data_IF_491209933323
#
_entry.id   IF_491209933323
#
_cell.length_a   1.000
_cell.length_b   1.000
_cell.length_c   1.000
_cell.angle_alpha   90.00
_cell.angle_beta   90.00
_cell.angle_gamma   90.00
#
_symmetry.space_group_name_H-M   'P 1'
#
loop_
_entity.id
_entity.type
_entity.pdbx_description
1 polymer ?
#
# COMPACT_ATOMS: atom_id res chain seq x y z
N UNK A 1 22.80 10.04 -9.70
CA UNK A 1 22.16 10.53 -11.11
C UNK A 1 20.63 9.86 -10.57
N UNK A 2 19.98 8.77 -10.64
CA UNK A 2 19.13 8.47 -10.20
C UNK A 2 18.00 8.98 -9.76
N UNK A 3 18.60 8.72 -8.75
CA UNK A 3 17.80 9.89 -7.02
C UNK A 3 17.57 11.07 -7.79
N UNK A 4 18.17 11.95 -8.22
CA UNK A 4 18.29 13.53 -8.52
C UNK A 4 17.41 13.13 -9.96
N UNK A 5 16.80 12.70 -10.67
CA UNK A 5 15.78 12.01 -11.32
C UNK A 5 14.51 11.96 -10.75
N UNK A 6 14.07 11.23 -10.44
CA UNK A 6 13.64 10.89 -9.69
C UNK A 6 12.86 12.20 -8.54
N UNK A 7 13.78 12.39 -7.97
CA UNK A 7 13.61 13.31 -7.08
C UNK A 7 12.79 14.88 -8.30
N UNK A 8 13.69 15.06 -9.19
CA UNK A 8 13.20 16.00 -10.09
C UNK A 8 11.50 15.97 -10.70
N UNK A 9 11.19 14.31 -11.06
CA UNK A 9 10.03 13.90 -11.27
C UNK A 9 9.10 14.37 -10.49
N UNK A 10 9.00 13.98 -9.05
CA UNK A 10 8.27 14.24 -8.16
C UNK A 10 7.92 15.98 -8.13
N UNK A 11 8.93 16.49 -8.06
CA UNK A 11 9.03 18.34 -8.00
C UNK A 11 8.29 18.60 -9.03
N UNK A 12 8.03 17.96 -10.41
CA UNK A 12 7.35 18.60 -11.72
C UNK A 12 5.99 18.03 -11.78
N UNK A 13 5.37 16.84 -10.38
CA UNK A 13 4.28 16.31 -10.56
C UNK A 13 4.03 15.34 -11.50
N UNK A 14 5.38 14.77 -12.40
CA UNK A 14 5.55 13.94 -12.75
C UNK A 14 5.03 11.89 -12.02
N UNK A 15 5.47 12.14 -11.52
CA UNK A 15 5.12 11.22 -10.25
C UNK A 15 4.64 11.21 -9.13
N UNK A 16 4.06 10.60 -8.36
CA UNK A 16 3.82 10.91 -6.76
C UNK A 16 4.56 9.94 -5.93
N UNK A 17 5.21 10.10 -4.86
CA UNK A 17 5.97 9.29 -4.09
C UNK A 17 5.38 8.69 -2.73
N UNK A 18 5.03 7.45 -2.67
CA UNK A 18 4.33 6.62 -1.80
C UNK A 18 4.85 6.67 -0.58
N UNK A 19 6.43 6.02 -1.16
CA UNK A 19 7.67 5.91 0.18
C UNK A 19 8.53 5.83 -0.06
N UNK A 20 9.54 5.68 0.82
CA UNK A 20 11.06 5.44 -0.01
C UNK A 20 10.66 4.62 -0.78
N UNK A 21 11.60 4.54 -2.31
CA UNK A 21 11.84 3.35 -3.27
C UNK A 21 10.47 3.05 -4.05
N UNK A 22 8.93 3.56 -3.46
CA UNK A 22 7.99 3.17 -4.23
C UNK A 22 7.38 4.63 -4.63
N UNK A 23 7.04 4.63 -6.11
CA UNK A 23 6.27 5.45 -6.46
C UNK A 23 5.19 5.10 -7.51
N UNK A 24 4.18 6.22 -7.81
CA UNK A 24 2.84 6.18 -8.81
C UNK A 24 3.17 7.14 -9.19
N UNK A 25 2.23 6.85 -10.70
CA UNK A 25 1.63 7.75 -11.28
C UNK A 25 0.90 9.03 -11.71
N UNK A 26 1.37 10.19 -11.43
CA UNK A 26 0.16 11.47 -11.58
C UNK A 26 -0.90 11.45 -12.42
N UNK A 27 -2.05 11.58 -11.58
CA UNK A 27 -3.33 11.86 -12.00
C UNK A 27 -3.85 12.49 -13.25
N UNK A 28 -2.97 13.49 -12.94
CA UNK A 28 -2.81 14.74 -14.17
C UNK A 28 -2.22 13.89 -15.90
N UNK A 29 -1.41 13.01 -15.63
CA UNK A 29 -0.58 12.88 -17.11
C UNK A 29 -1.06 11.66 -17.80
N UNK A 30 -1.48 10.93 -17.93
CA UNK A 30 -2.43 9.93 -18.54
C UNK A 30 -3.97 9.50 -18.01
N UNK A 31 -5.02 10.24 -18.35
CA UNK A 31 -6.12 10.31 -18.59
C UNK A 31 -6.95 8.59 -16.95
N UNK A 32 -6.81 9.97 -15.85
CA UNK A 32 -7.43 9.64 -14.94
C UNK A 32 -7.77 7.88 -14.79
N UNK A 33 -6.64 6.74 -14.49
CA UNK A 33 -6.57 5.97 -14.07
C UNK A 33 -5.86 5.68 -12.98
N UNK A 34 -6.69 5.98 -11.46
CA UNK A 34 -6.15 5.72 -9.89
C UNK A 34 -5.85 4.24 -10.29
N UNK A 35 -4.67 4.38 -9.71
CA UNK A 35 -3.71 2.90 -9.21
C UNK A 35 -4.79 2.50 -8.04
N UNK A 36 -5.27 0.97 -8.75
CA UNK A 36 -6.15 0.65 -7.45
C UNK A 36 -5.49 0.01 -5.62
N UNK A 37 -6.33 0.70 -5.02
CA UNK A 37 -6.10 0.55 -3.25
C UNK A 37 -5.47 -0.90 -2.85
N UNK A 38 -5.88 -1.82 -3.88
CA UNK A 38 -4.94 -3.19 -3.39
C UNK A 38 -3.75 -3.69 -4.04
N UNK A 39 -3.33 -2.19 -4.97
CA UNK A 39 -2.19 -2.97 -5.92
C UNK A 39 -1.31 -2.15 -5.45
N UNK A 40 -1.67 -1.09 -4.43
CA UNK A 40 -1.04 -0.04 -3.63
C UNK A 40 -0.38 -0.49 -2.17
N UNK A 41 -1.49 -1.34 -1.65
CA UNK A 41 -1.13 -2.08 -0.83
C UNK A 41 0.10 -3.24 -0.83
N UNK A 42 -0.03 -3.97 -2.04
CA UNK A 42 0.57 -4.38 -2.35
C UNK A 42 2.17 -4.26 -2.39
N UNK A 43 2.75 -3.55 -3.00
CA UNK A 43 3.63 -2.28 -3.43
C UNK A 43 4.66 -1.89 -2.53
N UNK A 44 3.34 -0.93 -1.37
CA UNK A 44 4.03 -0.69 0.02
C UNK A 44 4.81 -1.21 1.34
N UNK A 45 4.03 -2.77 0.69
CA UNK A 45 5.06 -3.46 1.84
C UNK A 45 5.21 -4.83 0.87
N UNK A 46 6.33 -5.41 0.91
CA UNK A 46 6.44 -6.58 0.07
C UNK A 46 7.24 -7.69 0.66
N UNK A 47 7.05 -8.78 0.88
CA UNK A 47 6.17 -9.55 0.23
C UNK A 47 4.93 -9.22 1.18
N UNK A 48 3.56 -8.71 0.55
CA UNK A 48 2.35 -9.02 0.64
C UNK A 48 1.06 -9.39 0.07
N UNK A 49 0.31 -9.70 0.86
CA UNK A 49 -1.00 -9.91 -0.13
C UNK A 49 -2.17 -9.08 0.85
N UNK A 50 -3.53 -9.38 -0.20
CA UNK A 50 -4.20 -8.38 0.76
C UNK A 50 -5.53 -9.46 1.69
N UNK A 51 -5.76 -9.33 2.84
CA UNK A 51 -6.73 -9.96 3.66
C UNK A 51 -7.11 -9.76 4.18
N UNK A 52 -8.22 -10.33 5.01
CA UNK A 52 -9.44 -10.03 5.90
C UNK A 52 -10.77 -9.32 5.27
N UNK A 53 -10.46 -8.26 5.90
CA UNK A 53 -12.25 -7.36 4.62
C UNK A 53 -11.70 -7.23 3.48
N UNK A 54 -10.46 -6.88 2.89
CA UNK A 54 -10.16 -6.14 1.39
C UNK A 54 -10.04 -7.74 1.02
N UNK A 55 -9.63 -8.74 1.52
CA UNK A 55 -9.95 -9.99 0.50
C UNK A 55 -11.23 -10.68 0.40
N UNK A 56 -12.12 -10.17 1.11
CA UNK A 56 -13.52 -11.09 1.41
C UNK A 56 -13.95 -9.97 0.26
N UNK A 57 -13.85 -8.71 -0.04
CA UNK A 57 -14.71 -7.90 -0.72
C UNK A 57 -13.44 -8.28 -2.15
N UNK A 58 -12.28 -7.93 -2.43
CA UNK A 58 -12.06 -8.58 -3.58
C UNK A 58 -12.25 -9.76 -4.29
N UNK A 59 -12.95 -11.08 -3.56
CA UNK A 59 -13.52 -12.03 -3.81
C UNK A 59 -15.58 -12.30 -3.82
N UNK A 60 -15.55 -11.29 -3.79
CA UNK A 60 -17.36 -10.64 -3.80
C UNK A 60 -17.45 -11.56 -2.92
N UNK A 61 -17.19 -11.59 -1.10
CA UNK A 61 -17.56 -12.61 -0.30
C UNK A 61 -18.50 -11.12 0.60
N UNK A 62 -18.13 -9.88 0.47
CA UNK A 62 -19.27 -9.12 0.59
C UNK A 62 -19.38 -7.62 -0.31
N UNK A 63 -20.53 -7.20 -0.10
CA UNK A 63 -20.29 -6.25 -0.90
C UNK A 63 -20.16 -4.66 -0.16
N UNK A 64 -19.77 -4.30 1.02
CA UNK A 64 -18.94 -3.52 1.51
C UNK A 64 -17.92 -3.20 1.14
N UNK A 65 -17.79 -1.65 0.92
CA UNK A 65 -16.68 -1.24 0.14
C UNK A 65 -15.85 -1.19 1.65
N UNK A 66 -14.50 -1.65 1.32
CA UNK A 66 -13.58 -1.61 2.44
C UNK A 66 -13.14 -0.09 2.65
N UNK A 67 -13.34 0.73 4.00
CA UNK A 67 -12.41 2.08 3.99
C UNK A 67 -11.27 1.84 4.65
N UNK A 68 -11.07 0.40 4.82
CA UNK A 68 -9.34 0.33 5.70
C UNK A 68 -9.07 -0.89 4.55
N UNK A 69 -7.79 -0.65 4.00
CA UNK A 69 -7.18 -1.39 3.65
C UNK A 69 -6.15 -2.33 4.35
N UNK A 70 -6.80 -4.16 4.19
CA UNK A 70 -5.99 -4.90 5.23
C UNK A 70 -5.34 -5.88 3.97
N UNK A 71 -4.05 -5.98 4.68
CA UNK A 71 -3.14 -6.94 3.75
C UNK A 71 -2.21 -7.58 5.24
N UNK A 72 -1.58 -8.75 4.52
CA UNK A 72 -0.74 -9.22 5.51
C UNK A 72 0.51 -9.53 4.62
N UNK A 73 1.67 -9.88 5.95
CA UNK A 73 3.17 -9.96 5.36
C UNK A 73 3.85 -10.89 6.56
N UNK A 74 4.80 -11.42 6.23
CA UNK A 74 5.91 -12.16 6.63
C UNK A 74 7.09 -10.82 7.22
N UNK A 75 7.10 -10.00 6.95
CA UNK A 75 8.00 -8.94 6.88
C UNK A 75 7.55 -8.14 7.95
N UNK A 76 8.61 -7.27 8.99
CA UNK A 76 8.13 -6.55 9.72
C UNK A 76 7.96 -5.21 9.23
N UNK A 77 6.70 -4.83 9.35
CA UNK A 77 6.32 -3.43 9.29
C UNK A 77 6.88 -1.97 9.81
N UNK A 78 7.51 -1.21 9.59
CA UNK A 78 7.41 -0.14 10.11
C UNK A 78 6.95 1.33 9.70
N UNK A 79 5.58 1.88 10.30
CA UNK A 79 4.71 2.83 9.29
C UNK A 79 5.70 4.28 9.67
N UNK A 80 5.50 5.08 9.23
CA UNK A 80 5.45 6.37 9.66
C UNK A 80 5.18 7.07 11.50
N UNK A 81 3.81 6.87 11.41
CA UNK A 81 3.62 7.12 12.43
C UNK A 81 4.10 6.38 13.66
N UNK A 82 5.16 5.16 13.73
CA UNK A 82 6.10 4.57 14.51
C UNK A 82 7.06 5.52 15.04
N UNK A 83 7.70 6.63 14.04
CA UNK A 83 8.73 7.02 13.97
C UNK A 83 8.60 8.38 14.95
N UNK A 84 7.64 8.70 15.63
CA UNK A 84 7.54 9.52 16.41
C UNK A 84 7.64 9.17 17.97
N UNK A 85 8.34 10.13 19.01
CA UNK A 85 8.69 10.12 20.53
C UNK A 85 7.29 9.54 21.16
N UNK A 86 5.91 9.56 20.81
CA UNK A 86 4.62 9.07 21.07
C UNK A 86 4.43 8.28 20.24
N UNK A 87 4.21 7.07 19.82
CA UNK A 87 3.33 5.83 19.22
C UNK A 87 2.06 6.34 19.47
N UNK A 88 1.03 6.53 18.66
CA UNK A 88 -0.71 6.65 18.50
C UNK A 88 -1.12 5.22 18.90
N UNK A 89 -2.02 4.64 20.43
CA UNK A 89 -2.23 3.91 20.71
C UNK A 89 -3.17 2.80 19.89
N UNK A 90 -3.30 3.58 18.55
CA UNK A 90 -4.24 2.87 17.66
C UNK A 90 -3.36 2.28 17.06
N UNK A 91 -3.96 1.23 15.83
CA UNK A 91 -3.24 0.17 15.00
C UNK A 91 -2.12 1.32 14.11
N UNK A 92 -0.69 0.71 13.45
CA UNK A 92 -0.11 1.85 13.16
C UNK A 92 -0.77 1.02 11.62
N UNK A 93 -0.57 2.13 10.67
CA UNK A 93 -1.13 2.32 9.33
C UNK A 93 0.04 2.98 8.35
N UNK A 94 -0.09 3.04 7.13
CA UNK A 94 0.38 4.26 5.87
C UNK A 94 -1.27 4.77 5.98
N UNK A 95 -0.96 5.78 5.48
CA UNK A 95 -2.49 6.62 5.13
C UNK A 95 -1.52 7.51 3.79
N UNK A 96 -2.57 7.44 2.47
CA UNK A 96 -1.92 8.04 1.41
C UNK A 96 -3.68 7.85 0.32
N UNK A 97 -3.26 9.31 -0.26
CA UNK A 97 -4.45 9.44 -0.66
C UNK A 97 -5.92 9.62 0.34
N UNK A 98 -5.76 9.50 1.47
CA UNK A 98 -6.64 9.45 2.65
C UNK A 98 -7.35 8.24 2.65
N UNK A 99 -6.53 7.17 1.96
CA UNK A 99 -6.89 5.54 2.31
C UNK A 99 -6.04 5.33 3.49
N UNK A 100 -6.06 4.50 4.03
CA UNK A 100 -5.78 3.37 5.24
C UNK A 100 -5.60 2.23 5.31
N UNK A 101 -4.23 1.96 5.39
CA UNK A 101 -3.40 0.47 4.99
C UNK A 101 -2.77 0.13 6.29
N UNK A 102 -3.56 -0.76 6.64
CA UNK A 102 -3.05 -1.68 8.05
C UNK A 102 -2.25 -3.23 7.61
N UNK A 103 -1.53 -3.55 8.10
CA UNK A 103 -0.70 -4.57 7.64
C UNK A 103 -0.50 -5.02 8.92
N UNK A 104 -0.85 -7.05 8.75
CA UNK A 104 -0.70 -8.12 9.48
C UNK A 104 0.35 -8.73 9.83
N UNK A 105 0.93 -8.19 10.81
CA UNK A 105 2.16 -9.52 10.45
C UNK A 105 2.20 -11.11 10.70
N UNK A 106 2.67 -11.64 9.64
CA UNK A 106 2.56 -13.18 10.02
C UNK A 106 3.84 -13.85 9.91
N UNK A 107 4.29 -15.19 10.85
CA UNK A 107 5.30 -16.31 11.06
C UNK A 107 5.03 -16.31 8.97
N UNK A 108 6.49 -16.67 8.92
CA UNK A 108 7.01 -16.98 7.27
C UNK A 108 6.22 -18.16 6.76
N UNK A 109 5.39 -18.88 7.92
CA UNK A 109 5.16 -20.32 7.50
C UNK A 109 3.24 -20.35 7.44
N UNK A 110 3.13 -19.08 7.60
CA UNK A 110 1.85 -18.71 7.78
C UNK A 110 1.22 -17.72 6.72
N UNK A 111 2.46 -17.38 6.19
CA UNK A 111 2.53 -16.12 4.71
C UNK A 111 2.03 -17.46 3.94
N UNK A 112 0.81 -16.80 2.97
CA UNK A 112 0.08 -18.02 1.91
C UNK A 112 -0.69 -16.90 1.11
N UNK A 113 -0.88 -17.43 -0.33
CA UNK A 113 -1.96 -16.42 -1.10
C UNK A 113 -1.92 -17.01 -2.66
N UNK A 114 -2.88 -16.34 -3.06
CA UNK A 114 -2.98 -16.54 -4.68
C UNK A 114 -2.08 -15.08 -5.08
N UNK A 115 -1.43 -15.45 -6.23
CA UNK A 115 -0.88 -14.13 -6.76
C UNK A 115 -1.50 -14.43 -8.58
N UNK A 116 -1.84 -13.48 -8.51
CA UNK A 116 -2.85 -12.85 -9.77
C UNK A 116 -2.27 -11.96 -10.71
N UNK A 117 -0.89 -13.04 -11.80
CA UNK A 117 -0.42 -12.17 -12.80
C UNK A 117 -1.46 -11.06 -13.48
N UNK A 118 -1.08 -9.84 -13.58
CA UNK A 118 -1.76 -9.28 -14.55
C UNK A 118 -1.06 -9.76 -16.28
N UNK A 119 -1.79 -10.77 -16.72
CA UNK A 119 -1.47 -10.59 -17.89
C UNK A 119 -1.90 -9.64 -19.27
#
# INVERSE_FOLDING_TARGET
YVSNLLMNMVRKGLIHRLRQGVYTRTEVTLGNMQVHPFSIATHIVSPSAISHWSALHYHGFTEQIPQIINAFTSKKVVTPGMRGKNPSDGRHAWIIDDIRYEYITVKKDYYFGIEKNLD
#
